data_IF_406846988616
#
_entry.id   IF_406846988616
#
_cell.length_a   1.000
_cell.length_b   1.000
_cell.length_c   1.000
_cell.angle_alpha   90.00
_cell.angle_beta   90.00
_cell.angle_gamma   90.00
#
_symmetry.space_group_name_H-M   'P 1'
#
loop_
_entity.id
_entity.type
_entity.pdbx_description
1 polymer ?
#
# COMPACT_ATOMS: atom_id res chain seq x y z
N UNK A 1 11.01 8.12 7.15
CA UNK A 1 11.98 7.06 7.21
C UNK A 1 13.86 7.49 7.15
N UNK A 2 13.84 8.03 5.60
CA UNK A 2 15.60 8.56 5.35
C UNK A 2 15.71 9.86 6.30
N UNK A 3 16.66 9.94 6.93
CA UNK A 3 16.93 11.28 7.69
C UNK A 3 16.06 11.27 8.92
N UNK A 4 15.29 10.66 9.39
CA UNK A 4 14.25 10.31 10.73
C UNK A 4 14.74 9.47 11.81
N UNK A 5 14.12 9.26 13.24
CA UNK A 5 14.26 8.42 14.06
C UNK A 5 13.48 7.21 13.89
N UNK A 6 12.09 7.37 12.90
CA UNK A 6 11.57 6.81 12.67
C UNK A 6 11.04 5.27 12.79
N UNK A 7 12.27 4.92 12.29
CA UNK A 7 12.60 3.07 12.74
C UNK A 7 13.23 2.74 13.94
N UNK A 8 14.31 3.55 14.22
CA UNK A 8 14.40 3.63 15.64
C UNK A 8 12.97 3.24 16.72
N UNK A 9 12.24 4.88 16.25
CA UNK A 9 11.39 4.28 17.42
C UNK A 9 10.37 3.15 17.02
N UNK A 10 10.05 3.00 15.88
CA UNK A 10 9.21 1.78 15.64
C UNK A 10 9.71 0.31 16.67
N UNK A 11 11.15 0.18 16.30
CA UNK A 11 11.73 -0.96 16.94
C UNK A 11 11.77 -0.74 18.45
N UNK A 12 12.06 0.21 18.73
CA UNK A 12 11.46 0.73 20.83
C UNK A 12 10.15 0.07 20.83
N UNK A 13 9.25 0.48 20.37
CA UNK A 13 7.73 0.14 20.71
C UNK A 13 7.56 -1.20 19.88
N UNK A 14 8.33 -2.27 19.63
CA UNK A 14 8.10 -3.59 19.40
C UNK A 14 7.00 -3.59 18.49
N UNK A 15 6.83 -2.70 17.25
CA UNK A 15 6.18 -2.76 16.17
C UNK A 15 6.88 -2.68 15.26
N UNK A 16 5.96 -4.35 14.08
CA UNK A 16 6.24 -5.04 13.46
C UNK A 16 5.49 -4.61 12.21
N UNK A 17 3.96 -4.32 12.35
CA UNK A 17 3.41 -3.54 11.25
C UNK A 17 2.78 -2.37 10.80
N UNK A 18 3.36 -1.43 10.08
CA UNK A 18 2.40 -0.12 10.09
C UNK A 18 1.24 0.07 8.79
N UNK A 19 0.71 0.34 9.32
CA UNK A 19 -0.69 1.04 8.66
C UNK A 19 -0.53 2.45 8.03
N UNK A 20 -0.91 2.59 7.27
CA UNK A 20 -0.41 3.85 6.00
C UNK A 20 -1.60 4.28 5.88
N UNK A 21 -1.77 6.10 5.55
CA UNK A 21 -2.79 6.57 5.58
C UNK A 21 -2.12 7.78 4.96
N UNK A 22 -3.28 8.62 4.89
CA UNK A 22 -2.25 9.96 4.24
C UNK A 22 -2.51 10.20 2.80
N UNK A 23 -1.37 11.24 2.11
CA UNK A 23 -1.53 11.99 0.81
C UNK A 23 0.38 11.62 0.90
N UNK A 24 0.98 11.39 -0.73
CA UNK A 24 0.04 10.77 -1.96
C UNK A 24 0.48 9.66 -1.92
N UNK A 25 -0.81 9.02 -2.79
CA UNK A 25 -0.55 7.60 -2.89
C UNK A 25 0.33 7.32 -3.74
N UNK A 26 0.79 7.70 -4.68
CA UNK A 26 2.22 7.39 -5.44
C UNK A 26 3.23 8.04 -5.21
N UNK A 27 3.46 9.13 -4.15
CA UNK A 27 4.80 9.67 -3.63
C UNK A 27 5.30 8.95 -2.20
N UNK A 28 4.66 9.63 -1.32
CA UNK A 28 5.34 9.76 -0.47
C UNK A 28 4.81 8.68 0.82
N UNK A 29 3.29 8.16 0.63
CA UNK A 29 2.66 6.76 1.09
C UNK A 29 3.88 5.76 0.47
N UNK A 30 3.76 6.06 -0.60
CA UNK A 30 4.39 4.74 -1.59
C UNK A 30 6.30 4.41 -1.29
N UNK A 31 6.65 5.44 -1.35
CA UNK A 31 8.14 5.61 -0.97
C UNK A 31 8.04 5.17 0.65
N UNK A 32 7.34 5.72 1.38
CA UNK A 32 7.53 5.14 2.90
C UNK A 32 7.18 3.80 3.09
N UNK A 33 6.41 3.55 2.51
CA UNK A 33 5.43 1.44 2.13
C UNK A 33 7.06 0.93 1.59
N UNK A 34 7.66 1.38 0.07
CA UNK A 34 8.98 0.85 -0.03
C UNK A 34 9.80 0.12 0.86
N UNK A 35 10.53 1.64 1.72
CA UNK A 35 11.25 1.27 2.60
C UNK A 35 11.21 0.58 3.92
N UNK A 36 9.53 0.75 4.18
CA UNK A 36 9.18 -0.03 5.54
C UNK A 36 9.17 -1.60 5.26
N UNK A 37 8.70 -2.38 3.79
CA UNK A 37 9.07 -3.64 3.48
C UNK A 37 10.37 -3.96 3.34
N UNK A 38 10.89 -2.89 2.81
CA UNK A 38 12.83 -3.64 2.99
C UNK A 38 13.88 -3.14 4.52
N UNK A 39 12.98 -2.69 5.45
CA UNK A 39 13.91 -2.60 6.60
C UNK A 39 12.62 -3.88 7.30
N UNK A 40 12.24 -4.70 6.56
CA UNK A 40 11.52 -5.69 7.23
C UNK A 40 10.47 -5.55 8.42
N UNK A 41 9.75 -4.54 7.82
CA UNK A 41 8.45 -4.14 8.86
C UNK A 41 7.09 -5.24 7.37
N UNK A 42 6.13 -5.53 8.35
CA UNK A 42 5.18 -5.78 7.79
C UNK A 42 4.24 -4.34 7.11
N UNK A 43 3.66 -4.41 6.16
CA UNK A 43 2.44 -3.03 6.17
C UNK A 43 1.03 -2.94 5.25
N UNK A 44 0.58 -2.39 6.08
CA UNK A 44 -1.17 -2.46 5.35
C UNK A 44 -1.07 -0.88 5.22
N UNK A 45 -2.09 -0.65 3.85
CA UNK A 45 -2.91 0.60 3.48
C UNK A 45 -4.27 0.37 3.29
N UNK A 46 -4.50 1.84 3.66
CA UNK A 46 -5.83 1.79 3.89
C UNK A 46 -6.11 3.41 2.06
N UNK A 47 -6.79 2.24 1.83
CA UNK A 47 -6.75 2.96 0.17
C UNK A 47 -8.29 3.98 0.41
N UNK A 48 -9.02 3.99 1.15
CA UNK A 48 -10.22 5.13 1.26
C UNK A 48 -9.63 5.56 2.15
N UNK A 49 -8.49 5.67 2.93
CA UNK A 49 -8.48 6.96 4.00
C UNK A 49 -6.67 7.67 3.47
N UNK A 50 -6.71 7.52 2.10
CA UNK A 50 -5.08 8.05 1.08
C UNK A 50 -6.07 8.42 0.17
N UNK A 51 -5.07 9.15 -1.00
CA UNK A 51 -5.75 9.16 -2.43
C UNK A 51 -4.56 10.24 -3.73
N UNK A 52 -4.90 10.49 -4.39
CA UNK A 52 -3.84 10.79 -5.57
C UNK A 52 -3.92 12.15 -5.97
N UNK A 53 -3.71 12.79 -7.03
CA UNK A 53 -3.82 14.05 -7.75
C UNK A 53 -3.45 13.66 -9.04
N UNK A 54 -4.02 14.54 -10.26
CA UNK A 54 -3.61 13.88 -11.70
C UNK A 54 -2.65 14.52 -11.94
N UNK A 55 -2.09 13.94 -13.01
CA UNK A 55 -0.53 14.84 -13.24
C UNK A 55 -0.57 14.57 -15.04
N UNK A 56 0.02 15.90 -15.63
CA UNK A 56 -0.03 15.86 -17.00
C UNK A 56 1.85 16.80 -16.92
N UNK A 57 2.43 15.96 -17.80
CA UNK A 57 3.92 16.13 -18.15
C UNK A 57 4.53 15.49 -19.50
N UNK A 58 5.40 15.54 -19.47
CA UNK A 58 6.80 15.15 -20.93
C UNK A 58 6.64 13.47 -21.00
N UNK A 59 5.78 12.74 -20.02
CA UNK A 59 5.85 11.57 -20.04
C UNK A 59 4.50 10.75 -20.46
N UNK A 60 3.48 12.37 -20.41
CA UNK A 60 1.80 11.67 -20.64
C UNK A 60 1.03 12.37 -19.37
N UNK A 61 0.14 11.37 -19.17
CA UNK A 61 -0.97 12.16 -18.39
C UNK A 61 -2.22 11.24 -17.79
N UNK A 62 -1.58 10.95 -16.46
CA UNK A 62 -2.94 10.46 -15.81
C UNK A 62 -3.96 10.84 -14.92
N UNK A 63 -4.84 10.39 -14.66
CA UNK A 63 -6.09 10.46 -13.97
C UNK A 63 -5.85 10.27 -12.29
N UNK A 64 -6.39 11.25 -11.28
CA UNK A 64 -5.99 10.59 -10.24
C UNK A 64 -6.70 9.48 -9.66
N UNK A 65 -7.64 9.31 -10.40
CA UNK A 65 -8.22 7.84 -9.83
C UNK A 65 -7.22 6.63 -10.64
N UNK A 66 -6.51 6.90 -11.90
CA UNK A 66 -5.70 5.82 -12.60
C UNK A 66 -4.64 6.06 -11.74
N UNK A 67 -3.87 6.75 -11.21
CA UNK A 67 -2.96 6.34 -10.49
C UNK A 67 -2.59 6.42 -9.08
N UNK A 68 -3.86 6.36 -7.89
CA UNK A 68 -4.52 6.19 -6.79
C UNK A 68 -4.63 4.33 -7.33
N UNK A 69 -5.68 4.15 -8.19
CA UNK A 69 -6.00 2.85 -8.50
C UNK A 69 -4.82 1.71 -8.88
N UNK A 70 -4.00 1.96 -10.22
CA UNK A 70 -2.74 1.51 -10.02
C UNK A 70 -1.69 1.14 -8.83
N UNK A 71 -1.73 2.23 -8.88
CA UNK A 71 -0.26 1.89 -7.66
C UNK A 71 -0.95 1.11 -6.57
N UNK A 72 -2.39 1.39 -5.96
CA UNK A 72 -2.90 0.32 -4.93
C UNK A 72 -2.98 -1.11 -5.43
N UNK A 73 -3.04 -1.52 -6.91
CA UNK A 73 -2.84 -2.92 -7.31
C UNK A 73 -1.43 -3.25 -7.09
N UNK A 74 -0.43 -2.40 -7.39
CA UNK A 74 0.82 -2.89 -7.16
C UNK A 74 1.23 -3.00 -5.80
N UNK A 75 0.81 -2.63 -4.59
CA UNK A 75 0.96 -2.43 -3.34
C UNK A 75 0.64 -4.10 -3.07
N UNK A 76 -0.54 -3.90 -3.33
CA UNK A 76 -1.83 -5.50 -2.72
C UNK A 76 -0.57 -6.46 -3.66
N UNK A 77 -0.45 -6.09 -4.43
CA UNK A 77 0.42 -7.48 -5.49
C UNK A 77 1.93 -7.81 -4.44
N UNK A 78 2.52 -7.05 -3.17
CA UNK A 78 3.69 -7.22 -2.80
C UNK A 78 4.12 -6.50 -1.35
N UNK A 79 3.78 -5.29 -1.58
CA UNK A 79 4.21 -4.28 -0.99
C UNK A 79 3.62 -3.97 0.81
N UNK A 80 2.07 -4.26 0.72
CA UNK A 80 1.17 -4.39 1.73
C UNK A 80 -0.43 -4.73 1.63
N UNK A 81 -0.40 -5.27 2.67
CA UNK A 81 -2.22 -5.82 2.35
C UNK A 81 -2.58 -4.61 2.16
N UNK A 82 -3.49 -4.04 1.18
CA UNK A 82 -4.42 -3.16 0.85
C UNK A 82 -5.84 -3.30 1.54
N UNK A 83 -6.78 -2.55 2.02
CA UNK A 83 -7.68 -2.32 2.73
C UNK A 83 -8.51 -1.43 2.74
N UNK A 84 -9.93 -1.31 3.36
CA UNK A 84 -10.42 -0.12 3.72
C UNK A 84 -10.56 0.42 5.10
N UNK A 85 -10.67 1.23 5.45
CA UNK A 85 -10.63 1.37 7.25
C UNK A 85 -11.41 0.53 7.60
N UNK A 86 -13.24 0.34 7.48
CA UNK A 86 -13.91 -0.41 7.72
C UNK A 86 -13.63 -1.79 8.09
N UNK A 87 -12.79 -2.15 6.87
CA UNK A 87 -12.15 -3.97 7.06
C UNK A 87 -10.97 -4.04 8.13
N UNK A 88 -10.15 -2.49 8.31
CA UNK A 88 -9.07 -2.85 9.05
C UNK A 88 -9.36 -2.77 10.34
N UNK A 89 -10.21 -1.78 10.73
CA UNK A 89 -10.92 -1.77 12.08
C UNK A 89 -11.68 -3.27 11.97
N UNK A 90 -12.33 -4.43 11.59
CA UNK A 90 -12.58 -5.22 11.95
C UNK A 90 -11.53 -6.59 12.22
N UNK A 91 -10.37 -6.08 11.47
CA UNK A 91 -9.30 -7.19 11.69
C UNK A 91 -8.55 -7.02 12.92
N UNK A 92 -8.65 -5.85 13.49
CA UNK A 92 -8.45 -5.09 14.83
C UNK A 92 -9.42 -5.83 16.25
N UNK A 93 -10.41 -5.76 15.55
CA UNK A 93 -11.73 -6.35 16.69
C UNK A 93 -11.39 -8.19 16.80
N UNK A 94 -11.28 -8.52 15.63
CA UNK A 94 -10.97 -9.89 15.87
C UNK A 94 -9.59 -10.57 15.70
N UNK A 95 -9.07 -9.90 15.59
CA UNK A 95 -7.22 -10.42 15.37
C UNK A 95 -7.24 -11.56 14.16
N UNK A 96 -7.92 -11.05 13.43
CA UNK A 96 -7.82 -11.23 11.74
C UNK A 96 -7.02 -10.67 11.16
N UNK A 97 -6.11 -11.48 10.73
CA UNK A 97 -4.86 -10.54 9.42
C UNK A 97 -5.42 -10.28 8.37
N UNK A 98 -5.22 -9.21 8.12
CA UNK A 98 -5.91 -8.69 6.34
C UNK A 98 -4.80 -9.37 5.52
N UNK A 99 -5.48 -9.42 3.86
CA UNK A 99 -4.80 -10.66 3.21
C UNK A 99 -3.87 -9.92 2.08
N UNK A 100 -2.97 -10.52 2.11
CA UNK A 100 -1.71 -10.11 1.23
C UNK A 100 -1.39 -10.85 0.18
N UNK A 101 -1.30 -10.84 -1.06
CA UNK A 101 -1.51 -11.09 -2.52
C UNK A 101 0.04 -11.32 -2.82
N UNK A 102 0.47 -12.05 -3.77
CA UNK A 102 1.60 -12.27 -4.47
C UNK A 102 1.94 -12.23 -5.97
N UNK A 103 2.65 -11.43 -6.43
CA UNK A 103 2.83 -11.31 -7.77
C UNK A 103 2.18 -12.16 -8.68
N UNK A 104 2.87 -13.56 -8.54
CA UNK A 104 2.34 -14.51 -9.55
C UNK A 104 0.75 -15.09 -9.18
N UNK A 105 0.27 -14.46 -8.46
CA UNK A 105 -1.07 -14.63 -8.22
C UNK A 105 -2.41 -13.35 -8.63
N UNK A 106 -1.78 -12.17 -8.80
CA UNK A 106 -2.50 -11.61 -9.14
C UNK A 106 -2.19 -11.09 -10.81
N UNK A 107 -1.33 -11.69 -11.19
CA UNK A 107 -0.58 -11.77 -12.86
C UNK A 107 -1.73 -12.85 -13.57
N UNK A 108 -1.56 -14.05 -12.28
CA UNK A 108 -2.67 -15.25 -13.15
C UNK A 108 -4.03 -15.10 -13.13
N UNK A 109 -4.79 -14.29 -12.27
CA UNK A 109 -5.70 -13.46 -11.87
C UNK A 109 -6.17 -12.73 -13.45
N UNK A 110 -5.50 -11.77 -13.31
CA UNK A 110 -5.31 -10.51 -14.83
C UNK A 110 -5.40 -11.38 -15.91
N UNK A 111 -4.52 -12.80 -16.13
CA UNK A 111 -4.33 -13.48 -17.35
C UNK A 111 -6.01 -14.11 -18.08
N UNK A 112 -6.39 -14.78 -16.67
CA UNK A 112 -7.59 -15.14 -16.98
C UNK A 112 -8.81 -14.30 -16.96
N UNK A 113 -9.09 -13.11 -16.42
CA UNK A 113 -10.15 -11.94 -16.69
C UNK A 113 -10.13 -11.33 -18.23
N UNK A 114 -8.55 -11.16 -19.01
CA UNK A 114 -8.47 -10.79 -20.21
C UNK A 114 -8.56 -12.21 -21.36
N UNK A 115 -8.70 -13.39 -21.26
CA UNK A 115 -9.51 -14.29 -21.71
C UNK A 115 -10.73 -15.00 -21.85
N UNK A 116 -10.99 -14.49 -20.62
CA UNK A 116 -12.88 -14.41 -20.84
C UNK A 116 -13.72 -13.09 -21.66
#
# INVERSE_FOLDING_TARGET
FTGTDLEAWLRANAIDTIAVVGYMTHNCDLSTIIHAVHMGFAVEFLSDASGSVPYANSAGYASAEDIHRVVTIILQSRFAAVLKIAEWVDCLKTGALPERDTIFASNQRALARNAA
#
